data_IF_811166464087
#
_entry.id   IF_811166464087
#
_cell.length_a   1.000
_cell.length_b   1.000
_cell.length_c   1.000
_cell.angle_alpha   90.00
_cell.angle_beta   90.00
_cell.angle_gamma   90.00
#
_symmetry.space_group_name_H-M   'P 1'
#
loop_
_entity.id
_entity.type
_entity.pdbx_description
1 polymer ?
#
# COMPACT_ATOMS: atom_id res chain seq x y z
N UNK A 1 -42.98 7.62 50.66
CA UNK A 1 -42.25 9.10 50.43
C UNK A 1 -41.40 8.85 52.34
N UNK A 2 -40.14 9.27 51.99
CA UNK A 2 -38.96 9.70 51.25
C UNK A 2 -37.67 8.77 51.52
N UNK A 3 -36.38 9.00 50.80
CA UNK A 3 -35.60 10.06 50.27
C UNK A 3 -34.38 9.77 49.32
N UNK A 4 -34.34 9.82 48.29
CA UNK A 4 -33.59 9.59 47.30
C UNK A 4 -31.90 10.20 48.13
N UNK A 5 -30.50 9.14 47.63
CA UNK A 5 -29.51 9.87 47.57
C UNK A 5 -28.76 9.07 46.01
N UNK A 6 -28.23 9.94 45.34
CA UNK A 6 -27.48 9.70 44.13
C UNK A 6 -26.17 9.59 44.65
N UNK A 7 -25.63 8.61 43.85
CA UNK A 7 -23.64 8.63 44.42
C UNK A 7 -23.55 8.20 42.78
N UNK A 8 -22.89 9.38 42.58
CA UNK A 8 -22.21 8.76 40.88
C UNK A 8 -21.27 7.95 40.84
N UNK A 9 -21.90 6.18 40.16
CA UNK A 9 -20.99 5.32 39.77
C UNK A 9 -20.34 5.98 37.97
N UNK A 10 -19.02 6.48 38.15
CA UNK A 10 -17.99 6.33 37.33
C UNK A 10 -18.08 4.83 36.29
N UNK A 11 -18.73 4.72 35.20
CA UNK A 11 -18.27 3.69 34.99
C UNK A 11 -17.63 3.64 33.53
N UNK A 12 -16.15 2.99 34.07
CA UNK A 12 -14.97 2.66 32.98
C UNK A 12 -15.79 1.83 32.49
N UNK A 13 -16.11 1.65 31.16
CA UNK A 13 -16.02 0.54 30.41
C UNK A 13 -14.92 0.37 29.75
N UNK A 14 -14.26 -0.88 29.58
CA UNK A 14 -13.20 -1.36 29.09
C UNK A 14 -13.43 -1.87 27.62
N UNK A 15 -12.82 -1.45 26.75
CA UNK A 15 -12.84 -1.54 25.84
C UNK A 15 -13.06 -3.44 25.38
N UNK A 16 -14.13 -3.78 24.98
CA UNK A 16 -14.11 -4.96 25.03
C UNK A 16 -13.40 -5.78 23.68
N UNK A 17 -12.76 -6.45 23.58
CA UNK A 17 -11.87 -7.43 23.06
C UNK A 17 -13.02 -7.62 21.66
N UNK A 18 -12.76 -6.89 20.54
CA UNK A 18 -13.59 -7.25 19.01
C UNK A 18 -13.21 -8.29 18.46
N UNK A 19 -13.88 -9.26 17.85
CA UNK A 19 -13.45 -10.56 17.49
C UNK A 19 -12.78 -10.61 15.94
N UNK A 20 -11.97 -11.18 15.88
CA UNK A 20 -10.68 -11.62 14.52
C UNK A 20 -11.80 -12.31 13.58
N UNK A 21 -11.75 -10.95 12.64
CA UNK A 21 -12.81 -11.24 11.32
C UNK A 21 -11.32 -12.09 10.38
N UNK A 22 -11.65 -13.27 10.33
CA UNK A 22 -10.42 -13.69 9.06
C UNK A 22 -11.10 -14.10 7.78
N UNK A 23 -11.08 -12.61 7.19
CA UNK A 23 -11.66 -12.51 5.67
C UNK A 23 -10.98 -11.13 4.66
N UNK A 24 -9.66 -11.24 4.39
CA UNK A 24 -9.11 -10.13 3.79
C UNK A 24 -10.38 -9.24 2.44
N UNK A 25 -11.57 -9.51 2.29
CA UNK A 25 -12.50 -8.88 1.61
C UNK A 25 -13.38 -7.90 2.38
N UNK A 26 -12.95 -7.80 3.86
CA UNK A 26 -13.54 -6.60 4.85
C UNK A 26 -13.66 -5.28 4.83
N UNK A 27 -12.65 -4.78 4.81
CA UNK A 27 -11.99 -3.68 5.06
C UNK A 27 -12.39 -2.30 3.87
N UNK A 28 -14.29 -2.00 4.39
CA UNK A 28 -15.06 -0.81 3.21
C UNK A 28 -15.80 -0.85 4.36
N UNK A 29 -15.76 0.41 4.80
CA UNK A 29 -17.04 1.87 5.41
C UNK A 29 -16.58 2.74 5.91
N UNK A 30 -16.38 3.51 5.43
CA UNK A 30 -17.50 5.50 5.27
C UNK A 30 -17.23 6.08 6.48
N UNK A 31 -18.24 7.79 6.74
CA UNK A 31 -17.24 8.44 7.12
C UNK A 31 -18.19 9.86 8.15
N UNK A 32 -17.25 10.95 8.26
CA UNK A 32 -18.75 11.53 8.47
C UNK A 32 -17.69 13.16 8.36
N UNK A 33 -18.33 14.10 8.36
CA UNK A 33 -17.84 15.41 7.72
C UNK A 33 -18.45 16.38 8.70
N UNK A 34 -17.84 17.37 9.57
CA UNK A 34 -17.90 18.70 10.14
C UNK A 34 -16.78 19.64 9.66
N UNK A 35 -16.99 20.85 9.18
CA UNK A 35 -15.86 21.91 8.77
C UNK A 35 -16.57 23.03 9.69
N UNK A 36 -15.24 23.75 10.25
CA UNK A 36 -15.60 25.04 10.49
C UNK A 36 -14.94 26.20 9.78
N UNK A 37 -15.34 27.24 9.09
CA UNK A 37 -14.83 27.81 9.00
C UNK A 37 -14.40 28.84 9.91
N UNK A 38 -13.02 29.45 9.76
CA UNK A 38 -12.63 31.06 10.53
C UNK A 38 -11.45 31.36 9.80
N UNK A 39 -11.21 32.66 9.15
CA UNK A 39 -10.28 33.53 8.95
C UNK A 39 -8.94 33.65 10.07
N UNK A 40 -7.71 34.88 10.03
CA UNK A 40 -7.50 35.72 8.89
C UNK A 40 -5.91 35.53 8.33
N UNK A 41 -5.86 36.50 7.59
CA UNK A 41 -3.79 36.76 7.40
C UNK A 41 -3.55 37.88 8.30
N UNK A 42 -2.45 37.72 8.16
CA UNK A 42 -1.16 39.08 8.38
C UNK A 42 0.06 38.15 9.35
N UNK A 43 1.13 38.51 9.06
CA UNK A 43 1.76 39.36 8.84
C UNK A 43 3.16 38.94 8.16
N UNK A 44 3.80 39.27 6.86
CA UNK A 44 5.21 39.56 6.38
C UNK A 44 6.31 40.21 7.62
N UNK A 45 7.57 40.10 7.30
CA UNK A 45 8.15 40.99 7.20
C UNK A 45 9.43 40.46 6.08
N UNK A 46 9.87 41.48 5.72
CA UNK A 46 10.67 41.85 4.22
C UNK A 46 12.16 41.28 4.40
N UNK A 47 12.38 40.68 2.99
CA UNK A 47 14.12 40.80 3.05
C UNK A 47 14.91 39.73 2.57
N UNK A 48 14.80 39.47 1.60
CA UNK A 48 15.26 38.81 0.74
C UNK A 48 14.70 37.97 -1.14
N UNK A 49 13.89 38.80 -1.65
CA UNK A 49 13.53 38.45 -3.10
C UNK A 49 15.11 38.46 -3.79
N UNK A 50 15.39 37.68 -4.29
CA UNK A 50 15.95 37.72 -5.85
C UNK A 50 16.13 36.50 -6.54
N UNK A 51 15.40 35.11 -6.33
CA UNK A 51 15.33 34.24 -7.13
C UNK A 51 14.17 32.97 -6.85
N UNK A 52 13.07 33.54 -7.09
CA UNK A 52 11.63 32.63 -6.75
C UNK A 52 11.06 32.98 -7.55
N UNK A 53 10.32 33.26 -8.60
CA UNK A 53 9.21 33.13 -9.54
C UNK A 53 8.79 31.64 -10.11
N UNK A 54 9.43 30.99 -10.72
CA UNK A 54 9.26 29.88 -11.65
C UNK A 54 9.29 28.71 -10.22
N UNK A 55 10.14 28.78 -9.34
CA UNK A 55 10.73 27.34 -8.23
C UNK A 55 8.96 27.23 -7.52
N UNK A 56 8.31 28.58 -7.47
CA UNK A 56 7.56 28.66 -6.12
C UNK A 56 6.06 27.82 -6.88
N UNK A 57 6.25 27.92 -8.55
CA UNK A 57 4.77 27.26 -8.65
C UNK A 57 4.68 26.21 -9.06
N UNK A 58 5.65 25.22 -9.49
CA UNK A 58 5.61 23.85 -9.32
C UNK A 58 4.91 23.26 -7.84
N UNK A 59 5.75 23.78 -6.81
CA UNK A 59 5.53 23.69 -5.52
C UNK A 59 3.83 24.29 -5.14
N UNK A 60 3.40 25.15 -5.82
CA UNK A 60 2.26 25.34 -5.61
C UNK A 60 1.05 24.93 -6.14
N UNK A 61 1.27 24.28 -7.72
CA UNK A 61 0.67 23.52 -7.89
C UNK A 61 0.60 21.84 -7.42
N UNK A 62 1.40 21.15 -6.72
CA UNK A 62 1.72 19.86 -5.74
C UNK A 62 0.97 19.98 -4.96
N UNK A 63 0.92 21.26 -3.73
CA UNK A 63 0.14 21.37 -2.89
C UNK A 63 -1.60 21.56 -2.94
N UNK A 64 -1.77 22.57 -4.39
CA UNK A 64 -2.76 21.99 -4.58
C UNK A 64 -3.44 20.88 -5.37
N UNK A 65 -2.64 19.91 -5.72
CA UNK A 65 -2.98 18.50 -6.13
C UNK A 65 -3.47 17.89 -4.72
N UNK A 66 -2.61 18.02 -3.89
CA UNK A 66 -2.94 17.86 -2.14
C UNK A 66 -3.57 17.62 -1.68
N UNK A 67 -4.16 18.94 -1.89
CA UNK A 67 -5.26 19.68 -1.33
C UNK A 67 -6.68 19.33 -1.94
N UNK A 68 -6.77 19.36 -2.89
CA UNK A 68 -7.79 18.92 -3.77
C UNK A 68 -8.08 17.53 -4.11
N UNK A 69 -6.99 16.95 -3.46
CA UNK A 69 -7.01 15.00 -3.98
C UNK A 69 -7.60 15.18 -5.47
N UNK A 70 -7.45 13.36 -5.26
CA UNK A 70 -7.74 12.93 -6.95
C UNK A 70 -9.07 13.61 -7.43
N UNK A 71 -9.98 14.33 -6.46
CA UNK A 71 -11.64 14.92 -6.93
C UNK A 71 -11.18 15.87 -8.03
N UNK A 72 -10.91 15.85 -9.25
CA UNK A 72 -10.99 17.11 -9.84
C UNK A 72 -12.46 16.65 -10.49
N UNK A 73 -13.42 17.37 -9.25
CA UNK A 73 -14.48 18.37 -10.29
C UNK A 73 -14.66 19.47 -10.79
N UNK A 74 -14.41 19.28 -12.26
CA UNK A 74 -14.41 19.92 -13.08
C UNK A 74 -14.52 19.40 -14.21
N UNK A 75 -15.54 19.86 -14.86
CA UNK A 75 -16.37 18.83 -16.17
C UNK A 75 -15.23 18.59 -17.17
N UNK A 76 -14.79 18.43 -16.86
CA UNK A 76 -13.10 17.83 -18.26
C UNK A 76 -13.00 16.35 -17.54
N UNK A 77 -13.74 15.59 -18.69
CA UNK A 77 -13.09 14.03 -18.08
C UNK A 77 -11.86 13.79 -19.38
N UNK A 78 -10.79 14.05 -18.64
CA UNK A 78 -9.43 14.02 -19.25
C UNK A 78 -8.62 13.73 -18.32
N UNK A 79 -8.53 12.27 -18.13
CA UNK A 79 -7.82 11.21 -17.53
C UNK A 79 -7.11 11.78 -16.01
N UNK A 80 -8.17 11.05 -15.05
CA UNK A 80 -7.73 11.16 -13.57
C UNK A 80 -6.61 10.19 -13.42
N UNK A 81 -5.37 10.70 -13.80
CA UNK A 81 -4.20 10.03 -13.67
C UNK A 81 -3.82 9.59 -12.13
N UNK A 82 -3.88 8.56 -11.56
CA UNK A 82 -3.96 8.07 -10.41
C UNK A 82 -2.52 8.57 -9.85
N UNK A 83 -1.37 9.17 -10.25
CA UNK A 83 0.03 9.67 -10.03
C UNK A 83 0.34 10.79 -10.87
N UNK A 84 0.68 11.98 -10.40
CA UNK A 84 1.51 12.93 -10.96
C UNK A 84 2.83 13.47 -10.60
N UNK A 85 3.69 13.96 -11.65
CA UNK A 85 4.96 14.08 -11.15
C UNK A 85 5.06 15.40 -11.50
N UNK A 86 5.46 15.86 -10.43
CA UNK A 86 6.21 17.68 -10.25
C UNK A 86 7.48 17.68 -10.26
N UNK A 87 7.54 19.08 -11.53
CA UNK A 87 9.14 18.81 -11.36
C UNK A 87 9.74 20.74 -11.21
N UNK A 88 11.15 19.96 -10.50
CA UNK A 88 11.65 21.71 -10.14
C UNK A 88 11.73 21.58 -8.47
N UNK A 89 11.04 20.45 -7.41
CA UNK A 89 10.90 20.66 -6.41
C UNK A 89 12.03 20.30 -5.53
N UNK A 90 12.55 21.36 -4.71
CA UNK A 90 13.82 20.75 -3.82
C UNK A 90 13.54 20.01 -2.30
N UNK A 91 14.08 19.53 -1.92
CA UNK A 91 14.22 18.77 -0.93
C UNK A 91 13.64 19.28 0.67
N UNK A 92 13.70 20.82 0.47
CA UNK A 92 12.94 21.60 1.85
C UNK A 92 11.02 21.69 1.32
N UNK A 93 11.00 22.12 -0.23
CA UNK A 93 9.95 21.91 -0.68
C UNK A 93 8.70 20.65 -0.48
N UNK A 94 9.55 19.34 -0.68
CA UNK A 94 9.07 18.33 -0.80
C UNK A 94 9.25 17.84 1.26
N UNK A 95 9.73 18.61 1.71
CA UNK A 95 9.66 18.20 3.65
C UNK A 95 8.54 18.77 3.86
N UNK A 96 7.67 20.06 3.51
CA UNK A 96 6.83 21.12 3.56
C UNK A 96 5.58 20.48 3.08
N UNK A 97 5.86 19.86 1.62
CA UNK A 97 4.94 18.97 1.41
C UNK A 97 4.02 17.54 1.92
N UNK A 98 5.26 16.83 2.69
CA UNK A 98 5.29 15.52 3.50
C UNK A 98 4.66 16.00 4.75
N UNK A 99 5.01 16.95 5.78
CA UNK A 99 4.22 17.87 6.08
C UNK A 99 3.19 17.97 6.22
N UNK A 100 2.27 18.42 5.20
CA UNK A 100 1.28 18.82 5.10
C UNK A 100 0.35 17.84 4.73
N UNK A 101 0.88 16.40 3.68
CA UNK A 101 0.05 15.21 3.66
C UNK A 101 0.08 14.43 4.81
N UNK A 102 1.18 14.30 5.99
CA UNK A 102 0.68 13.70 7.25
C UNK A 102 -0.19 14.68 7.86
N UNK A 103 -0.25 16.07 8.06
CA UNK A 103 -1.35 16.46 9.31
C UNK A 103 -2.43 16.62 8.61
N UNK A 104 -3.15 16.16 7.45
CA UNK A 104 -4.53 16.20 7.02
C UNK A 104 -4.70 14.83 7.10
N UNK A 105 -5.38 14.97 8.71
CA UNK A 105 -5.80 13.43 8.71
C UNK A 105 -7.48 13.27 8.03
N UNK A 106 -7.92 14.53 7.61
CA UNK A 106 -8.89 14.60 6.91
C UNK A 106 -9.67 14.01 5.69
N UNK A 107 -8.39 13.76 5.40
CA UNK A 107 -8.69 13.26 3.42
C UNK A 107 -8.93 11.67 4.17
N UNK A 108 -9.85 11.26 3.16
CA UNK A 108 -10.25 9.93 3.26
C UNK A 108 -9.64 8.39 2.32
N UNK A 109 -8.57 9.13 1.63
CA UNK A 109 -7.42 8.59 1.13
C UNK A 109 -6.28 9.39 1.17
N UNK A 110 -5.14 8.57 1.79
CA UNK A 110 -3.86 9.02 2.01
C UNK A 110 -2.69 9.39 0.55
N UNK A 111 -2.19 10.28 0.41
CA UNK A 111 -1.32 10.49 -0.78
C UNK A 111 -0.18 9.33 -0.28
N UNK A 112 0.51 9.18 -1.82
CA UNK A 112 2.17 8.61 -1.92
C UNK A 112 3.14 9.61 -2.05
N UNK A 113 4.07 10.03 -1.47
CA UNK A 113 4.59 11.09 -2.23
C UNK A 113 6.36 10.22 -2.10
N UNK A 114 6.83 10.41 -3.38
CA UNK A 114 8.10 9.77 -4.12
C UNK A 114 8.88 11.17 -4.47
N UNK A 115 10.38 11.74 -3.85
CA UNK A 115 11.03 12.45 -4.40
C UNK A 115 12.44 11.93 -4.85
N UNK A 116 12.88 12.65 -6.02
CA UNK A 116 14.07 12.28 -6.22
C UNK A 116 14.73 13.72 -5.88
N UNK A 117 15.43 13.51 -5.51
CA UNK A 117 16.31 15.13 -4.75
C UNK A 117 17.70 15.34 -5.96
N UNK A 118 18.07 14.21 -6.67
CA UNK A 118 18.83 15.11 -7.42
C UNK A 118 18.01 15.36 -9.06
N UNK A 119 17.03 14.77 -8.99
CA UNK A 119 16.31 15.18 -10.32
C UNK A 119 15.48 16.39 -9.84
N UNK A 120 15.31 16.97 -8.71
CA UNK A 120 14.11 17.73 -8.55
C UNK A 120 12.85 17.22 -8.87
N UNK A 121 12.30 16.40 -8.62
CA UNK A 121 11.32 15.54 -9.10
C UNK A 121 10.97 14.75 -7.69
N UNK A 122 9.38 15.47 -7.79
CA UNK A 122 8.03 14.71 -6.64
C UNK A 122 7.45 13.91 -7.74
N UNK A 123 6.98 12.94 -6.95
CA UNK A 123 5.78 12.22 -7.58
C UNK A 123 4.69 11.85 -6.54
N UNK A 124 3.43 12.16 -6.61
CA UNK A 124 2.23 12.11 -5.91
C UNK A 124 1.43 11.16 -6.50
N UNK A 125 0.98 9.84 -5.69
CA UNK A 125 0.43 8.75 -6.31
C UNK A 125 -0.54 8.94 -5.03
N UNK A 126 -2.25 8.35 -5.98
CA UNK A 126 -3.24 8.14 -4.72
C UNK A 126 -3.82 6.54 -5.19
N UNK A 127 -3.34 5.47 -4.43
CA UNK A 127 -3.16 4.45 -4.67
C UNK A 127 -4.48 3.64 -4.55
N UNK A 128 -5.38 3.27 -5.60
CA UNK A 128 -6.50 2.48 -5.72
C UNK A 128 -6.54 1.60 -4.66
N UNK A 129 -7.94 0.88 -4.13
CA UNK A 129 -7.64 -0.01 -3.46
C UNK A 129 -7.23 -1.22 -4.37
N UNK A 130 -7.57 -1.39 -5.73
CA UNK A 130 -7.08 -2.52 -6.38
C UNK A 130 -5.20 -2.35 -6.16
N UNK A 131 -4.98 -1.51 -6.22
CA UNK A 131 -3.48 -1.54 -5.96
C UNK A 131 -2.80 -1.65 -4.79
N UNK A 132 -3.77 -1.70 -3.73
CA UNK A 132 -3.24 -1.89 -2.15
C UNK A 132 -3.49 -3.79 -1.76
N UNK A 133 -4.64 -4.09 -2.93
CA UNK A 133 -5.27 -5.80 -2.60
C UNK A 133 -4.11 -6.75 -3.07
N UNK A 134 -3.37 -6.78 -3.37
CA UNK A 134 -2.35 -7.86 -3.93
C UNK A 134 -1.49 -7.80 -2.94
N UNK A 135 -1.21 -7.58 -2.03
CA UNK A 135 0.03 -7.54 -0.84
C UNK A 135 -0.89 -7.40 0.68
N UNK A 136 -2.35 -7.29 0.86
CA UNK A 136 -2.94 -7.81 1.96
C UNK A 136 -2.49 -9.18 2.44
N UNK A 137 -2.62 -10.08 1.70
CA UNK A 137 -2.41 -11.62 2.35
C UNK A 137 -1.19 -11.98 2.77
N UNK A 138 -0.11 -11.02 1.71
CA UNK A 138 1.13 -11.42 1.55
C UNK A 138 1.53 -10.53 3.47
N UNK A 139 1.32 -9.63 3.30
CA UNK A 139 1.36 -8.60 4.91
C UNK A 139 1.07 -9.12 5.70
N UNK A 140 -0.33 -9.79 5.76
CA UNK A 140 -0.62 -11.10 6.77
C UNK A 140 -0.04 -11.77 7.76
N UNK A 141 0.48 -12.85 6.30
CA UNK A 141 1.45 -13.94 6.14
C UNK A 141 2.56 -13.43 6.91
N UNK A 142 3.38 -12.23 6.23
CA UNK A 142 4.10 -12.21 6.79
C UNK A 142 4.25 -11.61 8.04
N UNK A 143 3.37 -10.75 8.71
CA UNK A 143 3.50 -10.28 9.91
C UNK A 143 3.57 -11.29 10.86
N UNK A 144 2.88 -12.36 10.45
CA UNK A 144 2.57 -13.51 11.61
C UNK A 144 3.83 -14.13 11.83
N UNK A 145 4.49 -14.75 10.40
CA UNK A 145 5.71 -15.38 10.52
C UNK A 145 6.91 -14.24 11.30
N UNK A 146 6.91 -13.25 10.88
CA UNK A 146 8.22 -12.45 11.83
C UNK A 146 7.74 -12.36 13.39
N UNK A 147 6.25 -12.20 13.42
CA UNK A 147 5.90 -12.12 15.14
C UNK A 147 6.46 -13.39 15.55
N UNK A 148 6.61 -14.82 14.94
CA UNK A 148 7.01 -15.54 15.88
C UNK A 148 8.65 -15.95 15.73
N UNK A 149 9.28 -15.06 15.33
CA UNK A 149 11.10 -15.36 15.50
C UNK A 149 11.10 -14.83 16.78
N UNK A 150 11.93 -15.45 17.49
CA UNK A 150 12.01 -15.29 19.25
C UNK A 150 13.38 -14.72 19.16
N UNK A 151 13.20 -13.48 19.07
CA UNK A 151 13.75 -12.46 19.63
C UNK A 151 13.48 -11.13 20.35
N UNK A 152 14.37 -10.72 21.24
CA UNK A 152 14.06 -9.56 22.34
C UNK A 152 13.47 -8.05 21.42
N UNK A 153 12.25 -8.03 21.32
CA UNK A 153 11.72 -6.94 21.11
C UNK A 153 12.29 -5.39 21.66
N UNK A 154 12.49 -5.45 22.85
CA UNK A 154 13.27 -4.30 23.55
C UNK A 154 14.72 -3.76 22.47
N UNK A 155 15.52 -5.06 21.75
CA UNK A 155 16.76 -4.57 21.16
C UNK A 155 16.31 -4.44 19.94
N UNK A 156 15.27 -5.32 19.05
CA UNK A 156 15.01 -5.33 17.57
C UNK A 156 13.79 -5.08 17.09
N UNK A 157 13.08 -3.85 16.93
CA UNK A 157 11.58 -3.96 16.24
C UNK A 157 11.41 -4.18 14.96
N UNK A 158 10.79 -4.72 14.49
CA UNK A 158 9.88 -5.15 12.90
C UNK A 158 8.75 -4.24 13.12
N UNK A 159 8.86 -3.76 11.52
CA UNK A 159 7.92 -3.64 11.38
C UNK A 159 7.44 -4.06 9.90
N UNK A 160 6.10 -4.24 9.52
CA UNK A 160 5.78 -4.82 8.39
C UNK A 160 4.62 -3.53 7.83
N UNK A 161 4.75 -2.71 7.11
CA UNK A 161 3.94 -1.67 6.76
C UNK A 161 4.00 -1.27 5.15
N UNK A 162 1.99 -1.25 5.53
CA UNK A 162 2.25 -0.50 3.95
C UNK A 162 2.36 1.19 4.02
N UNK A 163 3.06 1.67 2.93
CA UNK A 163 2.83 3.12 2.55
C UNK A 163 3.29 3.61 3.81
N UNK A 164 4.85 3.39 4.50
CA UNK A 164 5.91 3.55 4.70
C UNK A 164 6.89 4.49 3.88
N UNK A 165 7.60 5.75 4.25
CA UNK A 165 8.25 6.00 3.49
C UNK A 165 9.82 5.22 3.88
N UNK A 166 10.27 5.58 2.90
CA UNK A 166 11.88 4.72 2.75
C UNK A 166 12.68 5.97 2.49
N UNK A 167 13.82 6.54 3.28
CA UNK A 167 14.28 7.64 3.03
C UNK A 167 15.95 7.62 2.89
N UNK A 168 16.59 8.14 2.60
CA UNK A 168 18.16 8.69 2.00
C UNK A 168 17.92 9.92 1.88
N UNK A 169 19.42 9.90 1.43
CA UNK A 169 20.32 11.51 1.30
C UNK A 169 19.81 12.21 0.18
N UNK A 170 19.59 11.33 -1.10
CA UNK A 170 19.14 11.37 -2.72
C UNK A 170 18.03 11.23 -2.84
N UNK A 171 17.14 10.06 -2.27
CA UNK A 171 15.90 9.97 -2.59
C UNK A 171 14.95 10.00 -0.96
N UNK A 172 14.03 9.94 -1.62
CA UNK A 172 12.51 9.45 -0.71
C UNK A 172 11.48 9.04 -1.08
N UNK A 173 11.09 7.47 -1.17
CA UNK A 173 9.88 7.39 -2.06
C UNK A 173 9.24 6.24 -0.26
N UNK A 174 8.03 6.25 -0.97
CA UNK A 174 6.99 5.21 -0.21
C UNK A 174 6.70 4.24 -0.83
N UNK A 175 7.26 2.70 -0.62
CA UNK A 175 6.61 1.44 -0.79
C UNK A 175 5.25 1.15 -0.19
N UNK A 176 5.09 0.65 -1.53
CA UNK A 176 3.80 -0.19 -0.87
C UNK A 176 3.32 -1.18 -0.30
N UNK A 177 4.42 -2.33 0.06
CA UNK A 177 4.75 -2.70 1.33
C UNK A 177 6.37 -2.66 1.52
N UNK A 178 6.44 -2.64 3.14
CA UNK A 178 7.90 -2.48 3.03
C UNK A 178 8.19 -3.43 4.41
N UNK A 179 9.42 -4.27 4.68
CA UNK A 179 9.71 -4.81 6.09
C UNK A 179 10.51 -4.54 6.63
N UNK A 180 10.63 -3.32 7.68
CA UNK A 180 11.69 -2.57 8.37
C UNK A 180 11.86 -3.37 9.53
N UNK A 181 13.38 -3.22 9.99
CA UNK A 181 13.91 -3.42 11.32
C UNK A 181 14.47 -2.24 11.54
N UNK A 182 14.22 -2.32 12.67
CA UNK A 182 15.01 -0.92 13.75
C UNK A 182 15.42 -1.59 15.21
N UNK A 183 16.80 -0.90 14.98
CA UNK A 183 17.78 -1.03 16.10
C UNK A 183 17.29 -0.14 17.25
N UNK A 184 16.83 -0.58 18.26
CA UNK A 184 16.44 0.23 18.97
C UNK A 184 17.46 0.23 21.02
N UNK A 185 18.60 -0.65 20.45
CA UNK A 185 19.84 -0.73 21.16
C UNK A 185 20.75 0.05 20.65
N UNK A 186 21.44 1.07 21.46
CA UNK A 186 22.55 1.63 20.41
C UNK A 186 22.58 2.58 19.51
N UNK A 187 23.61 2.82 18.46
CA UNK A 187 23.14 3.60 17.68
C UNK A 187 21.64 3.99 16.70
N UNK A 188 20.58 3.93 16.39
CA UNK A 188 19.51 4.24 16.11
C UNK A 188 19.70 3.55 14.23
N UNK A 189 19.30 2.58 14.14
CA UNK A 189 19.26 2.64 12.53
C UNK A 189 18.09 1.43 11.86
N UNK A 190 17.68 1.66 10.59
CA UNK A 190 17.17 1.23 10.16
C UNK A 190 17.09 0.65 8.85
N UNK A 191 16.53 -1.00 8.80
CA UNK A 191 17.22 -2.13 7.39
C UNK A 191 15.91 -2.41 7.10
N UNK A 192 16.18 -2.78 5.88
CA UNK A 192 14.90 -2.88 5.04
C UNK A 192 15.26 -4.02 4.14
N UNK A 193 14.89 -5.40 4.62
CA UNK A 193 15.04 -6.20 4.23
C UNK A 193 14.12 -6.74 2.65
N UNK A 194 13.09 -6.37 2.42
CA UNK A 194 12.11 -6.66 1.93
C UNK A 194 11.22 -5.18 1.53
N UNK A 195 10.92 -5.07 0.21
CA UNK A 195 10.05 -3.87 -0.52
C UNK A 195 9.42 -4.83 -1.64
N UNK A 196 7.94 -4.52 -1.57
CA UNK A 196 6.72 -4.32 -2.43
C UNK A 196 6.27 -3.50 -3.03
N UNK A 197 6.06 -3.68 -4.60
CA UNK A 197 5.60 -2.37 -5.65
C UNK A 197 4.02 -2.99 -5.99
N UNK A 198 3.09 -2.02 -6.65
CA UNK A 198 2.35 -2.66 -7.36
C UNK A 198 1.80 -1.37 -8.24
N UNK A 199 1.60 -2.21 -9.56
CA UNK A 199 1.51 -1.38 -10.67
C UNK A 199 -0.01 -1.22 -10.85
N UNK A 200 -1.06 -0.40 -10.68
CA UNK A 200 -2.26 -0.52 -10.80
C UNK A 200 -2.70 0.32 -12.44
N UNK A 201 -2.63 0.58 -13.93
CA UNK A 201 -2.67 1.15 -14.92
C UNK A 201 -1.40 2.21 -15.01
N UNK A 202 -0.45 1.74 -14.43
CA UNK A 202 0.72 2.34 -14.58
C UNK A 202 1.58 1.07 -15.51
N UNK A 203 2.80 1.94 -16.28
CA UNK A 203 3.41 0.98 -17.40
C UNK A 203 4.50 0.35 -16.30
N UNK A 204 4.55 -0.71 -16.65
CA UNK A 204 5.73 -1.72 -15.97
C UNK A 204 7.01 -1.32 -15.74
N UNK A 205 7.62 -0.37 -16.82
CA UNK A 205 8.69 0.03 -17.09
C UNK A 205 8.98 1.62 -16.10
N UNK A 206 7.88 2.08 -15.70
CA UNK A 206 8.16 3.33 -14.86
C UNK A 206 8.02 2.63 -13.33
N UNK A 207 7.36 1.44 -13.26
CA UNK A 207 7.65 0.56 -11.95
C UNK A 207 9.00 -0.01 -11.27
N UNK A 208 9.61 -0.21 -12.40
CA UNK A 208 11.02 -0.98 -12.76
C UNK A 208 12.10 -0.08 -12.18
N UNK A 209 11.67 1.23 -12.83
CA UNK A 209 12.50 2.57 -12.54
C UNK A 209 12.36 2.96 -10.79
N UNK A 210 11.38 2.75 -10.57
CA UNK A 210 10.97 3.64 -9.21
C UNK A 210 11.84 2.41 -8.54
N UNK A 211 11.50 1.07 -8.62
CA UNK A 211 12.39 0.03 -7.85
C UNK A 211 13.74 0.03 -7.64
N UNK A 212 14.28 -0.23 -9.31
CA UNK A 212 15.59 0.38 -9.23
C UNK A 212 16.10 1.75 -8.14
N UNK A 213 15.67 2.46 -8.18
CA UNK A 213 16.09 3.74 -7.19
C UNK A 213 15.95 3.41 -5.51
N UNK A 214 14.74 2.21 -5.83
CA UNK A 214 14.59 2.20 -4.16
C UNK A 214 15.58 1.02 -3.65
N UNK A 215 16.15 -0.38 -4.35
CA UNK A 215 17.23 -0.71 -4.04
C UNK A 215 18.29 -0.12 -4.21
N UNK A 216 18.43 0.52 -5.15
CA UNK A 216 20.26 1.34 -5.00
C UNK A 216 20.63 1.92 -3.41
N UNK A 217 19.52 2.54 -2.80
CA UNK A 217 19.62 2.71 -1.50
C UNK A 217 19.43 2.11 -0.63
N UNK A 218 19.29 0.89 -0.74
CA UNK A 218 18.95 -0.83 0.45
C UNK A 218 19.77 -1.63 0.14
N UNK A 219 21.07 -1.43 0.36
CA UNK A 219 22.25 -2.74 -0.23
C UNK A 219 21.52 -3.69 0.83
N UNK A 220 20.75 -3.95 1.61
CA UNK A 220 20.52 -4.66 2.69
C UNK A 220 19.05 -5.64 2.03
N UNK A 221 18.52 -4.67 0.74
CA UNK A 221 17.64 -5.41 1.07
C UNK A 221 17.61 -7.04 0.17
N UNK A 222 16.41 -7.77 0.71
CA UNK A 222 16.87 -9.52 0.23
C UNK A 222 16.11 -9.83 -1.00
N UNK A 223 14.21 -9.45 -1.13
CA UNK A 223 13.46 -9.55 -1.64
C UNK A 223 12.79 -8.22 -2.18
N UNK A 224 12.30 -8.42 -3.26
CA UNK A 224 11.47 -7.60 -3.94
C UNK A 224 10.69 -8.03 -4.53
N UNK A 225 8.95 -7.69 -4.36
CA UNK A 225 8.07 -8.28 -4.99
C UNK A 225 7.43 -6.97 -5.60
N UNK A 226 7.46 -7.06 -7.30
CA UNK A 226 6.34 -6.38 -7.83
C UNK A 226 5.71 -6.95 -8.03
N UNK A 227 4.15 -6.35 -8.44
CA UNK A 227 3.04 -6.91 -8.67
C UNK A 227 2.21 -5.78 -9.90
N UNK A 228 2.16 -6.52 -11.27
CA UNK A 228 1.29 -5.60 -12.09
C UNK A 228 -0.23 -5.88 -12.33
N UNK A 229 -0.96 -5.57 -12.25
CA UNK A 229 -2.40 -5.24 -12.51
C UNK A 229 -2.93 -4.50 -13.29
N UNK A 230 -3.34 -5.47 -14.41
CA UNK A 230 -3.41 -5.14 -15.97
C UNK A 230 -5.53 -4.69 -15.82
N UNK A 231 -5.77 -3.46 -16.19
CA UNK A 231 -7.70 -3.86 -16.95
C UNK A 231 -7.57 -4.44 -17.89
N UNK A 232 -8.82 -5.31 -18.85
CA UNK A 232 -9.30 -5.16 -19.91
C UNK A 232 -9.17 -4.08 -20.75
N UNK A 233 -10.14 -2.81 -20.31
CA UNK A 233 -10.35 -1.68 -20.86
C UNK A 233 -9.70 -0.62 -20.23
N UNK A 234 -8.82 0.65 -20.98
CA UNK A 234 -7.84 1.33 -20.52
C UNK A 234 -8.73 2.25 -19.44
N UNK A 235 -9.12 2.01 -18.43
CA UNK A 235 -9.81 3.36 -17.34
C UNK A 235 -11.31 2.84 -17.36
N UNK A 236 -11.92 2.88 -15.64
CA UNK A 236 -12.84 2.82 -15.58
C UNK A 236 -13.58 4.24 -15.71
N UNK A 237 -14.83 3.62 -16.65
CA UNK A 237 -15.72 4.82 -16.91
C UNK A 237 -16.94 4.56 -15.74
N UNK A 238 -17.25 5.96 -15.55
CA UNK A 238 -18.27 5.93 -14.26
C UNK A 238 -19.56 5.67 -15.45
N UNK A 239 -20.93 5.66 -14.59
CA UNK A 239 -22.55 5.46 -14.81
C UNK A 239 -22.12 6.72 -15.71
N UNK A 240 -23.05 6.64 -16.87
CA UNK A 240 -23.40 7.87 -17.25
C UNK A 240 -24.34 8.77 -16.68
N UNK A 241 -24.70 9.99 -16.61
CA UNK A 241 -25.56 10.57 -15.35
C UNK A 241 -26.99 10.19 -16.55
N UNK A 242 -27.75 9.90 -15.38
CA UNK A 242 -29.35 9.83 -15.61
C UNK A 242 -29.29 8.40 -15.96
N UNK A 243 -28.36 7.35 -16.82
CA UNK A 243 -28.37 6.24 -16.85
C UNK A 243 -29.54 5.35 -16.31
N UNK A 244 -29.64 4.21 -16.33
CA UNK A 244 -30.68 3.40 -15.16
C UNK A 244 -29.35 2.66 -13.91
N UNK A 245 -27.68 2.48 -14.05
CA UNK A 245 -27.35 2.06 -13.23
C UNK A 245 -27.47 3.27 -12.42
N UNK A 246 -27.02 4.68 -13.35
CA UNK A 246 -26.65 5.98 -12.43
C UNK A 246 -28.03 6.08 -11.33
N UNK A 247 -29.34 6.22 -11.70
CA UNK A 247 -30.14 6.09 -11.21
C UNK A 247 -30.66 4.99 -9.83
N UNK A 248 -30.20 4.33 -10.32
CA UNK A 248 -29.73 2.68 -9.05
C UNK A 248 -29.19 3.31 -7.98
N UNK A 249 -28.19 3.75 -8.31
CA UNK A 249 -26.95 3.63 -7.18
C UNK A 249 -26.35 5.54 -6.98
N UNK A 250 -26.88 6.42 -7.30
CA UNK A 250 -26.92 8.00 -7.13
C UNK A 250 -27.44 8.38 -5.98
N UNK A 251 -28.82 7.81 -5.16
CA UNK A 251 -29.47 7.62 -4.16
C UNK A 251 -28.67 7.05 -2.94
N UNK A 252 -27.97 6.06 -3.23
CA UNK A 252 -26.87 5.36 -2.03
C UNK A 252 -25.93 6.49 -1.45
N UNK A 253 -26.59 6.78 -0.26
CA UNK A 253 -25.53 7.60 0.95
C UNK A 253 -24.49 6.54 1.62
N UNK A 254 -24.65 5.05 1.41
CA UNK A 254 -23.10 4.58 2.19
C UNK A 254 -22.76 3.26 0.96
N UNK A 255 -21.11 3.42 1.41
CA UNK A 255 -20.89 2.49 0.51
C UNK A 255 -21.63 1.10 0.31
N UNK A 256 -21.47 0.60 -1.00
CA UNK A 256 -22.17 -1.45 -0.66
C UNK A 256 -21.23 -2.21 -0.83
N UNK A 257 -21.50 -3.33 0.25
CA UNK A 257 -20.89 -4.74 0.35
C UNK A 257 -20.42 -4.81 -1.08
N UNK A 258 -19.25 -5.56 -1.29
CA UNK A 258 -18.63 -6.36 -2.51
C UNK A 258 -19.87 -7.04 -3.06
N UNK A 259 -20.21 -8.40 -2.28
CA UNK A 259 -21.47 -9.34 -2.38
C UNK A 259 -22.64 -8.07 -3.28
N UNK A 260 -22.89 -7.17 -3.01
CA UNK A 260 -23.93 -6.59 -4.11
C UNK A 260 -23.30 -6.50 -5.55
N UNK A 261 -21.94 -6.51 -5.23
CA UNK A 261 -21.39 -6.68 -6.85
C UNK A 261 -21.36 -8.07 -7.53
N UNK A 262 -21.37 -8.72 -6.86
CA UNK A 262 -21.01 -10.17 -6.81
C UNK A 262 -22.00 -10.80 -7.13
N UNK A 263 -23.27 -10.71 -6.94
CA UNK A 263 -24.71 -11.18 -7.03
C UNK A 263 -24.42 -11.37 -8.26
N UNK A 264 -24.59 -12.95 -8.83
CA UNK A 264 -24.69 -13.23 -9.95
C UNK A 264 -26.12 -12.82 -10.26
N UNK A 265 -26.22 -12.08 -11.83
CA UNK A 265 -27.29 -12.03 -12.41
C UNK A 265 -28.28 -13.52 -12.73
N UNK A 266 -27.48 -14.53 -12.75
CA UNK A 266 -28.18 -15.94 -12.84
C UNK A 266 -29.22 -15.97 -11.40
N UNK A 267 -28.61 -15.37 -10.43
CA UNK A 267 -29.51 -15.75 -9.41
C UNK A 267 -30.93 -15.07 -9.41
N UNK A 268 -31.30 -14.66 -10.48
CA UNK A 268 -32.64 -14.18 -10.39
C UNK A 268 -33.78 -14.91 -11.72
N UNK A 269 -33.07 -16.28 -12.36
CA UNK A 269 -33.57 -16.64 -13.14
C UNK A 269 -33.22 -18.72 -12.92
N UNK A 270 -34.01 -19.23 -12.27
CA UNK A 270 -34.10 -20.61 -12.30
C UNK A 270 -33.69 -21.14 -11.00
N UNK A 271 -34.72 -22.32 -10.89
CA UNK A 271 -34.23 -23.16 -9.53
C UNK A 271 -33.96 -24.29 -10.35
N UNK A 272 -32.44 -25.31 -10.77
CA UNK A 272 -32.31 -26.58 -10.42
C UNK A 272 -30.92 -26.82 -10.19
N UNK A 273 -30.51 -27.37 -9.20
CA UNK A 273 -29.08 -27.51 -9.32
C UNK A 273 -27.96 -28.22 -10.28
N UNK A 274 -26.90 -27.65 -10.13
CA UNK A 274 -25.51 -28.52 -9.85
C UNK A 274 -24.16 -28.03 -9.52
N UNK A 275 -23.29 -28.17 -8.89
CA UNK A 275 -21.99 -27.78 -8.49
C UNK A 275 -21.89 -26.17 -7.39
N UNK A 276 -22.11 -26.33 -5.96
CA UNK A 276 -21.60 -25.53 -4.91
C UNK A 276 -19.52 -25.48 -5.73
N UNK A 277 -19.13 -24.44 -6.09
CA UNK A 277 -18.21 -24.28 -6.21
C UNK A 277 -17.74 -22.78 -6.77
N UNK A 278 -18.36 -21.71 -5.68
CA UNK A 278 -18.12 -20.29 -5.50
C UNK A 278 -16.97 -20.13 -5.85
N UNK A 279 -16.28 -20.21 -6.82
CA UNK A 279 -15.01 -19.18 -7.09
C UNK A 279 -15.39 -18.12 -8.19
N UNK A 280 -16.14 -17.02 -7.84
CA UNK A 280 -16.34 -15.43 -9.07
C UNK A 280 -14.86 -16.09 -9.46
N UNK A 281 -14.85 -16.45 -10.27
CA UNK A 281 -13.42 -16.24 -11.59
C UNK A 281 -13.41 -14.29 -11.47
N UNK A 282 -12.42 -14.15 -10.94
CA UNK A 282 -11.89 -12.76 -11.43
C UNK A 282 -11.16 -12.17 -12.72
N UNK A 283 -11.37 -13.35 -13.33
CA UNK A 283 -11.00 -13.35 -15.05
C UNK A 283 -12.07 -12.76 -15.81
N UNK A 284 -13.67 -12.92 -14.91
CA UNK A 284 -14.90 -12.23 -15.53
C UNK A 284 -14.77 -10.68 -15.55
N UNK A 285 -15.77 -9.89 -16.05
CA UNK A 285 -15.93 -8.39 -15.65
C UNK A 285 -17.15 -8.41 -14.84
N UNK A 286 -16.85 -7.75 -13.56
CA UNK A 286 -18.08 -7.63 -12.54
C UNK A 286 -18.88 -6.56 -13.47
N UNK A 287 -19.94 -6.96 -13.89
CA UNK A 287 -21.36 -6.45 -14.50
C UNK A 287 -22.12 -6.39 -13.27
N UNK A 288 -23.03 -4.98 -13.08
CA UNK A 288 -24.31 -4.79 -12.27
C UNK A 288 -25.11 -3.88 -13.15
N UNK A 289 -26.39 -4.40 -13.21
CA UNK A 289 -27.07 -3.31 -14.06
C UNK A 289 -26.52 -2.98 -15.37
N UNK A 290 -25.91 -4.10 -16.18
CA UNK A 290 -25.27 -3.62 -17.62
C UNK A 290 -24.22 -2.50 -17.39
N UNK A 291 -23.54 -2.42 -16.22
CA UNK A 291 -22.45 -1.88 -16.13
C UNK A 291 -21.01 -2.58 -15.53
N UNK A 292 -20.64 -2.52 -16.56
CA UNK A 292 -18.62 -3.23 -15.84
C UNK A 292 -18.10 -2.09 -15.02
N UNK A 293 -17.84 -2.73 -13.81
CA UNK A 293 -17.38 -2.25 -12.76
C UNK A 293 -16.22 -1.99 -12.50
N UNK A 294 -15.30 -3.45 -12.72
CA UNK A 294 -14.29 -3.60 -12.57
C UNK A 294 -14.21 -5.29 -13.96
N UNK A 295 -12.86 -5.01 -14.52
CA UNK A 295 -12.66 -5.43 -15.33
C UNK A 295 -10.82 -5.97 -15.66
N UNK A 296 -10.17 -7.27 -14.56
CA UNK A 296 -9.20 -7.43 -14.50
C UNK A 296 -8.69 -7.97 -15.77
N UNK A 297 -7.79 -7.88 -16.37
CA UNK A 297 -7.44 -9.09 -17.55
C UNK A 297 -6.01 -10.06 -16.90
N UNK A 298 -5.37 -9.30 -15.86
CA UNK A 298 -4.30 -9.86 -15.89
C UNK A 298 -3.50 -9.07 -14.14
N UNK A 299 -2.89 -10.27 -13.20
CA UNK A 299 -2.40 -9.81 -12.51
C UNK A 299 -0.86 -10.70 -12.16
N UNK A 300 -0.12 -9.85 -12.62
CA UNK A 300 1.06 -10.86 -12.46
C UNK A 300 2.20 -10.68 -11.36
N UNK A 301 2.74 -11.47 -10.69
CA UNK A 301 3.82 -11.51 -10.13
C UNK A 301 4.95 -11.32 -10.51
N UNK A 302 6.22 -10.63 -9.96
CA UNK A 302 7.99 -10.89 -10.23
C UNK A 302 8.49 -10.82 -8.92
N UNK A 303 9.11 -11.67 -8.46
CA UNK A 303 9.89 -11.92 -7.22
C UNK A 303 11.52 -11.97 -7.67
N UNK A 304 12.01 -11.09 -7.62
CA UNK A 304 13.74 -10.58 -7.48
C UNK A 304 14.14 -10.95 -5.97
N UNK A 305 15.55 -11.78 -6.05
CA UNK A 305 16.01 -12.05 -4.79
C UNK A 305 17.45 -11.91 -4.77
N UNK A 306 18.06 -12.04 -3.42
CA UNK A 306 19.13 -11.38 -3.37
C UNK A 306 20.39 -12.17 -3.36
N UNK A 307 21.37 -12.81 -4.43
CA UNK A 307 22.57 -13.78 -4.51
C UNK A 307 23.97 -13.33 -3.70
N UNK A 308 24.14 -13.97 -2.76
CA UNK A 308 25.00 -13.57 -1.93
C UNK A 308 25.10 -12.03 -1.38
N UNK A 309 26.41 -11.50 -1.73
CA UNK A 309 26.56 -10.13 -1.30
C UNK A 309 26.16 -8.64 -2.78
N UNK A 310 25.66 -9.63 -3.68
CA UNK A 310 25.17 -8.37 -4.80
C UNK A 310 23.81 -7.68 -4.57
N UNK A 311 24.27 -6.49 -4.85
CA UNK A 311 22.56 -5.94 -4.90
C UNK A 311 21.20 -6.64 -5.89
N UNK A 312 20.48 -6.80 -5.63
CA UNK A 312 19.29 -7.71 -6.41
C UNK A 312 19.46 -6.54 -7.93
N UNK A 313 19.37 -6.82 -8.98
CA UNK A 313 19.41 -6.58 -10.54
C UNK A 313 18.38 -7.08 -10.89
N UNK A 314 17.21 -5.77 -10.81
CA UNK A 314 15.78 -6.16 -11.87
C UNK A 314 15.96 -6.60 -13.08
N UNK A 315 16.77 -6.51 -13.87
CA UNK A 315 17.04 -6.61 -15.23
C UNK A 315 17.55 -8.19 -15.38
N UNK A 316 17.69 -8.67 -14.20
CA UNK A 316 17.76 -10.35 -14.41
C UNK A 316 17.00 -10.92 -14.16
N UNK A 317 16.41 -11.81 -15.30
CA UNK A 317 15.39 -12.76 -15.67
C UNK A 317 15.14 -14.17 -15.48
N UNK A 318 16.87 -14.64 -15.03
CA UNK A 318 16.62 -16.00 -14.94
C UNK A 318 16.49 -16.45 -13.50
N UNK A 319 15.68 -17.61 -13.50
CA UNK A 319 14.93 -18.23 -12.91
C UNK A 319 15.82 -18.68 -11.38
N UNK A 320 17.45 -17.91 -11.11
CA UNK A 320 17.86 -18.25 -9.71
C UNK A 320 17.89 -16.95 -9.49
N UNK A 321 17.58 -15.95 -9.79
CA UNK A 321 17.43 -14.30 -9.22
C UNK A 321 16.08 -14.31 -9.67
N UNK A 322 15.42 -14.58 -10.17
CA UNK A 322 13.88 -14.02 -10.48
C UNK A 322 13.01 -15.44 -10.91
N UNK A 323 11.52 -14.94 -10.30
CA UNK A 323 10.41 -15.50 -10.60
C UNK A 323 9.30 -15.21 -10.70
N UNK A 324 8.32 -15.21 -11.59
CA UNK A 324 7.39 -14.69 -12.50
C UNK A 324 6.35 -15.75 -12.07
N UNK A 325 4.86 -15.60 -11.88
CA UNK A 325 3.43 -15.90 -11.89
C UNK A 325 2.58 -14.92 -12.18
N UNK A 326 1.18 -15.64 -12.88
CA UNK A 326 0.02 -15.03 -13.05
C UNK A 326 -0.77 -15.19 -12.02
N UNK A 327 -1.71 -14.55 -11.31
CA UNK A 327 -2.86 -15.23 -10.25
C UNK A 327 -4.02 -16.03 -11.08
N UNK A 328 -4.20 -14.89 -12.62
CA UNK A 328 -5.25 -15.61 -13.18
C UNK A 328 -4.57 -16.60 -14.24
N UNK A 329 -5.43 -17.98 -13.89
CA UNK A 329 -5.12 -19.42 -13.99
C UNK A 329 -4.09 -19.82 -13.46
N UNK A 330 -3.34 -19.15 -12.74
CA UNK A 330 -2.43 -19.47 -11.58
C UNK A 330 -1.33 -19.83 -12.14
N UNK A 331 -0.84 -19.49 -13.23
CA UNK A 331 0.25 -20.14 -14.26
C UNK A 331 1.53 -19.75 -13.81
N UNK A 332 2.06 -20.70 -13.22
CA UNK A 332 3.83 -20.57 -12.44
C UNK A 332 3.78 -20.19 -10.93
N UNK A 333 2.94 -19.48 -10.41
CA UNK A 333 2.28 -19.64 -8.79
C UNK A 333 2.86 -20.34 -8.03
N UNK A 334 3.15 -21.57 -8.25
CA UNK A 334 4.23 -22.39 -7.73
C UNK A 334 5.98 -21.84 -7.10
N UNK A 335 5.96 -21.16 -8.48
CA UNK A 335 7.54 -20.83 -8.54
C UNK A 335 8.16 -19.32 -7.91
N UNK A 336 6.52 -18.56 -7.69
CA UNK A 336 6.64 -17.27 -6.68
C UNK A 336 6.39 -17.95 -5.36
N UNK A 337 5.61 -18.76 -5.20
CA UNK A 337 5.64 -19.21 -3.80
C UNK A 337 6.69 -19.59 -3.30
N UNK A 338 7.38 -20.44 -3.91
CA UNK A 338 8.57 -20.76 -3.64
C UNK A 338 9.54 -20.29 -3.24
N UNK A 339 10.03 -19.41 -4.23
CA UNK A 339 11.09 -18.58 -4.03
C UNK A 339 10.65 -16.91 -3.02
N UNK A 340 9.41 -16.82 -2.82
CA UNK A 340 9.32 -16.35 -1.06
C UNK A 340 9.12 -16.57 -0.04
N UNK A 341 9.09 -18.05 0.00
CA UNK A 341 9.16 -18.64 1.18
C UNK A 341 10.74 -18.71 1.33
N UNK A 342 11.58 -18.95 0.42
CA UNK A 342 13.29 -19.24 0.89
C UNK A 342 13.56 -17.98 0.87
N UNK A 343 13.06 -16.56 0.38
CA UNK A 343 13.70 -15.53 0.87
C UNK A 343 13.53 -15.22 2.27
N UNK A 344 11.84 -15.86 2.89
CA UNK A 344 11.97 -15.37 4.01
C UNK A 344 12.82 -15.92 4.92
N UNK A 345 13.13 -17.53 4.74
CA UNK A 345 14.14 -18.12 5.49
C UNK A 345 15.37 -16.95 5.25
N UNK A 346 15.78 -16.65 4.16
CA UNK A 346 16.94 -15.56 4.44
C UNK A 346 16.78 -14.56 5.36
N UNK A 347 15.58 -13.90 5.19
CA UNK A 347 14.95 -12.37 6.20
C UNK A 347 15.42 -13.47 7.41
N UNK A 348 15.07 -14.42 7.98
CA UNK A 348 15.13 -14.69 9.11
C UNK A 348 16.38 -15.03 9.67
N UNK A 349 17.07 -15.66 8.95
CA UNK A 349 18.79 -15.20 9.07
C UNK A 349 19.55 -14.17 8.93
N UNK A 350 18.69 -12.92 8.05
CA UNK A 350 19.33 -11.63 8.82
C UNK A 350 19.20 -11.24 9.72
N UNK A 351 18.08 -11.31 10.33
CA UNK A 351 17.49 -11.08 11.35
C UNK A 351 18.32 -11.66 12.87
N UNK A 352 18.30 -13.00 12.47
CA UNK A 352 19.49 -13.72 13.46
C UNK A 352 20.82 -12.86 13.46
N UNK A 353 21.46 -12.59 11.98
CA UNK A 353 22.74 -12.34 12.24
C UNK A 353 22.45 -10.66 13.02
N UNK A 354 21.77 -9.75 12.60
CA UNK A 354 21.37 -8.22 13.00
C UNK A 354 21.71 -8.46 14.35
N UNK A 355 20.84 -9.45 15.15
CA UNK A 355 20.74 -9.61 16.26
C UNK A 355 21.90 -10.01 17.47
N UNK A 356 23.09 -10.90 16.83
CA UNK A 356 23.86 -11.40 17.33
C UNK A 356 25.11 -10.45 16.94
N UNK A 357 24.62 -9.55 16.07
CA UNK A 357 26.38 -8.51 15.87
C UNK A 357 25.68 -7.18 17.03
N UNK A 358 24.09 -7.01 17.68
CA UNK A 358 24.06 -6.09 18.63
C UNK A 358 24.09 -6.88 20.03
N UNK A 359 24.12 -8.46 20.25
CA UNK A 359 24.67 -8.84 21.53
C UNK A 359 25.28 -9.81 21.13
N UNK A 360 26.94 -10.12 21.18
CA UNK A 360 27.44 -10.94 20.89
C UNK A 360 27.23 -12.35 21.74
N UNK A 361 26.34 -12.19 23.06
CA UNK A 361 26.69 -13.06 23.89
C UNK A 361 25.38 -14.04 23.95
N UNK A 362 24.55 -13.32 22.82
CA UNK A 362 23.06 -13.51 22.69
C UNK A 362 22.97 -15.24 21.49
N UNK A 363 22.12 -16.40 22.35
CA UNK A 363 22.05 -17.45 21.95
C UNK A 363 20.89 -17.09 20.90
N UNK A 364 21.31 -17.52 19.51
CA UNK A 364 20.40 -17.07 18.51
C UNK A 364 20.06 -18.62 18.17
N UNK A 365 20.53 -19.95 18.29
CA UNK A 365 20.06 -20.80 18.43
C UNK A 365 18.44 -21.63 18.39
N UNK A 366 17.74 -20.77 18.97
CA UNK A 366 16.10 -21.03 18.60
C UNK A 366 15.92 -19.95 17.29
N UNK A 367 16.38 -18.66 17.04
CA UNK A 367 16.07 -18.33 15.47
C UNK A 367 16.29 -18.90 14.63
N UNK A 368 17.45 -19.63 14.79
CA UNK A 368 18.10 -20.53 13.77
C UNK A 368 17.32 -22.23 13.45
N UNK A 369 17.28 -22.78 14.53
CA UNK A 369 16.70 -23.88 14.60
C UNK A 369 15.07 -23.76 14.40
N UNK A 370 14.08 -22.45 13.99
CA UNK A 370 13.25 -22.42 14.21
C UNK A 370 12.91 -22.48 12.37
N UNK A 371 12.04 -23.54 12.36
CA UNK A 371 10.96 -23.52 11.03
C UNK A 371 9.88 -22.77 10.71
N UNK A 372 10.06 -21.71 9.85
CA UNK A 372 9.28 -20.88 9.24
C UNK A 372 9.07 -21.16 7.93
N UNK A 373 7.52 -21.23 7.72
CA UNK A 373 6.56 -21.72 6.42
C UNK A 373 5.64 -20.54 6.39
N UNK A 374 6.12 -19.99 4.85
CA UNK A 374 5.24 -18.69 4.62
C UNK A 374 3.35 -19.47 4.13
N UNK A 375 2.27 -19.86 4.47
CA UNK A 375 1.15 -20.46 3.82
C UNK A 375 0.47 -19.44 2.81
N UNK A 376 1.37 -19.12 2.12
CA UNK A 376 0.86 -18.25 0.61
C UNK A 376 -0.18 -18.61 0.16
N UNK A 377 -1.51 -17.82 0.48
CA UNK A 377 -2.16 -17.59 -0.29
C UNK A 377 -2.48 -16.47 -1.21
N UNK A 378 -2.19 -16.16 -1.84
CA UNK A 378 -2.25 -15.25 -3.46
C UNK A 378 -4.15 -14.93 -3.98
N UNK A 379 -4.95 -16.18 -3.72
CA UNK A 379 -6.32 -16.06 -4.15
C UNK A 379 -7.19 -15.35 -3.46
#
# INVERSE_FOLDING_TARGET
MPTAIASGGNYYRSPGVLPQISNPLLAIISPLVVVPTLYPASCRPNGQANLIPFLLDAYKEAMRYLIKGSWASSADESESTEAVVFKGIHRHEYEALSHTDQENDNVIKKSRLTHNAQKHIVLIEWPSTVHEAPFNNLKDVMTMSVNQIPYNCNHLSHTLQMNFTVESNNFSGTPDIVLSLTRLKGIPSVHIPFIGECAFSQWQDVLEKKLKNKIETHSEVIMVVMVVVKEVNTGYHAPEYGSVVWQAFCHHKTSLSLQHFLKDPQDQLEPQGLSQTTGCSLSQPIVVKEHVWCHIFSVEYYVWVKKGDELIDINKRDAEHMAQGSLFLELLMDAVKEMVSDQFLKIKNYISTLYSTMDPGTDVSQIEAMHITLPLDFG
#
